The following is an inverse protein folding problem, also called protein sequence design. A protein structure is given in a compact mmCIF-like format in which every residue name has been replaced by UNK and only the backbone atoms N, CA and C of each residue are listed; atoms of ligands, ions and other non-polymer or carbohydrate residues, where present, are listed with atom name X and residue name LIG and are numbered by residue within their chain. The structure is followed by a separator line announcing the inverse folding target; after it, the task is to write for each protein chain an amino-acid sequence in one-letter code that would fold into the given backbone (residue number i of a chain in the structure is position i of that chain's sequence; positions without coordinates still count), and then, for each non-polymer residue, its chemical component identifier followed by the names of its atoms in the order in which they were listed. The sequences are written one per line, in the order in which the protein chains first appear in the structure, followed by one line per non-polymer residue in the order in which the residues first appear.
data_IF_997397167572
#
_entry.id   IF_997397167572
#
_cell.length_a   1.000
_cell.length_b   1.000
_cell.length_c   1.000
_cell.angle_alpha   90.00
_cell.angle_beta   90.00
_cell.angle_gamma   90.00
#
_symmetry.space_group_name_H-M   'P 1'
#
loop_
_entity.id
_entity.type
_entity.pdbx_description
1 polymer ?
#
# COMPACT_ATOMS: atom_id res chain seq x y z
N UNK A 1 -0.98 2.90 -24.93
CA UNK A 1 0.07 3.54 -23.94
C UNK A 1 -0.65 3.52 -22.84
N UNK A 2 -0.34 2.68 -21.44
CA UNK A 2 -1.26 3.48 -20.11
C UNK A 2 -0.77 4.76 -19.96
N UNK A 3 -1.58 5.47 -20.43
CA UNK A 3 -1.76 6.71 -19.48
C UNK A 3 -0.86 6.91 -17.88
N UNK A 4 -0.12 7.45 -17.72
CA UNK A 4 0.65 7.45 -16.34
C UNK A 4 -0.29 8.83 -15.89
N UNK A 5 -1.48 8.59 -15.45
CA UNK A 5 -2.03 9.35 -14.57
C UNK A 5 -1.84 9.94 -13.39
N UNK A 6 -1.20 11.25 -12.95
CA UNK A 6 -1.45 11.82 -11.76
C UNK A 6 -2.06 11.30 -10.95
N UNK A 7 -2.20 10.66 -9.59
CA UNK A 7 -3.44 10.02 -8.66
C UNK A 7 -3.83 11.29 -8.38
N UNK A 8 -4.94 11.00 -8.04
CA UNK A 8 -6.05 11.87 -7.14
C UNK A 8 -5.00 12.23 -5.95
N UNK A 9 -4.47 12.68 -6.20
CA UNK A 9 -3.42 13.34 -4.99
C UNK A 9 -4.06 14.63 -4.96
N UNK A 10 -4.12 14.57 -3.36
CA UNK A 10 -4.58 15.89 -2.67
C UNK A 10 -3.59 17.06 -2.71
N UNK A 11 -4.28 18.60 -2.86
CA UNK A 11 -3.18 19.51 -2.87
C UNK A 11 -3.47 19.55 -1.07
N UNK A 12 -1.71 19.67 -0.60
CA UNK A 12 -2.19 20.64 0.69
C UNK A 12 -3.19 21.55 1.60
N UNK A 13 -3.75 21.11 2.68
CA UNK A 13 -3.29 20.37 3.54
C UNK A 13 -4.21 19.02 3.43
N UNK A 14 -3.67 17.95 3.25
CA UNK A 14 -4.03 16.16 3.35
C UNK A 14 -4.59 15.79 3.96
N UNK A 15 -6.27 15.42 3.82
CA UNK A 15 -7.21 14.84 5.28
C UNK A 15 -5.95 13.78 5.80
N UNK A 16 -6.10 13.30 7.22
CA UNK A 16 -5.34 12.67 7.90
C UNK A 16 -5.69 11.18 7.80
N UNK A 17 -6.75 10.81 6.69
CA UNK A 17 -7.31 9.36 6.45
C UNK A 17 -6.57 9.03 5.73
N UNK A 18 -6.10 9.88 4.37
CA UNK A 18 -5.31 9.88 3.15
C UNK A 18 -3.56 9.91 3.67
N UNK A 19 -3.35 10.64 5.04
CA UNK A 19 -1.83 10.51 5.12
C UNK A 19 -2.07 8.90 5.91
N UNK A 20 -2.91 8.33 6.64
CA UNK A 20 -2.94 6.96 7.43
C UNK A 20 -3.05 5.92 6.28
N UNK A 21 -3.93 6.19 5.51
CA UNK A 21 -3.62 5.48 4.25
C UNK A 21 -2.35 5.18 3.32
N UNK A 22 -1.47 5.95 2.98
CA UNK A 22 -0.52 6.36 2.48
C UNK A 22 0.65 5.74 3.74
N UNK A 23 0.67 5.82 5.09
CA UNK A 23 1.53 5.12 5.81
C UNK A 23 0.82 3.23 6.00
N UNK A 24 -0.35 3.45 5.48
CA UNK A 24 -0.33 1.69 5.53
C UNK A 24 0.23 0.75 4.09
N UNK A 25 0.51 1.57 3.10
CA UNK A 25 1.26 1.02 1.91
C UNK A 25 2.47 1.45 2.08
N UNK A 26 3.15 2.40 2.87
CA UNK A 26 4.26 2.56 3.37
C UNK A 26 4.79 1.12 4.28
N UNK A 27 3.71 0.72 5.09
CA UNK A 27 4.19 -0.33 5.91
C UNK A 27 3.78 -1.91 5.07
N UNK A 28 3.05 -1.75 4.11
CA UNK A 28 2.90 -3.16 3.42
C UNK A 28 4.23 -3.22 2.10
N UNK A 29 4.88 -2.10 1.96
CA UNK A 29 5.69 -1.87 1.04
C UNK A 29 7.06 -2.34 2.21
N UNK A 30 7.15 -2.35 3.26
CA UNK A 30 8.08 -3.02 4.11
C UNK A 30 7.72 -4.35 4.84
N UNK A 31 7.17 -4.65 5.12
CA UNK A 31 6.92 -6.02 4.96
C UNK A 31 6.85 -6.84 3.70
N UNK A 32 6.81 -6.64 2.58
CA UNK A 32 6.92 -7.16 1.18
C UNK A 32 8.75 -7.37 1.20
N UNK A 33 9.02 -6.26 1.22
CA UNK A 33 11.49 -5.96 1.99
C UNK A 33 11.47 -7.38 2.66
N UNK A 34 11.05 -6.72 3.92
CA UNK A 34 11.24 -8.08 5.18
C UNK A 34 10.78 -9.36 4.60
N UNK A 35 10.07 -9.85 4.38
CA UNK A 35 9.18 -10.96 4.28
C UNK A 35 8.40 -11.71 2.51
N UNK A 36 10.03 -11.85 2.00
CA UNK A 36 9.60 -12.00 0.18
C UNK A 36 8.43 -13.11 0.25
N UNK A 37 7.69 -12.95 -0.08
CA UNK A 37 6.42 -14.33 -0.62
C UNK A 37 5.49 -13.48 0.29
N UNK A 38 5.07 -12.68 0.78
CA UNK A 38 3.68 -11.96 1.63
C UNK A 38 2.60 -11.88 0.89
N UNK A 39 1.71 -11.78 1.13
CA UNK A 39 0.51 -11.79 0.39
C UNK A 39 -0.42 -10.62 1.43
N UNK A 40 -1.15 -9.56 0.36
CA UNK A 40 -1.42 -8.78 0.88
C UNK A 40 -3.13 -8.83 0.82
N UNK A 41 -3.46 -8.46 1.99
CA UNK A 41 -5.16 -8.11 1.78
C UNK A 41 -5.65 -7.07 2.04
N UNK A 42 -6.30 -6.95 3.28
CA UNK A 42 -6.95 -4.76 2.58
C UNK A 42 -6.02 -4.20 4.00
N UNK A 43 -5.87 -2.88 3.47
CA UNK A 43 -5.16 -2.07 4.32
C UNK A 43 -5.71 -0.87 4.59
N UNK A 44 -6.68 -0.43 5.19
CA UNK A 44 -7.60 0.88 5.31
C UNK A 44 -7.15 1.26 6.25
N UNK A 45 -7.55 2.81 6.22
CA UNK A 45 -7.23 3.96 6.93
C UNK A 45 -8.29 3.96 8.01
N UNK A 46 -8.01 4.20 9.53
CA UNK A 46 -9.04 3.99 10.31
C UNK A 46 -9.15 5.47 11.13
N UNK A 47 -10.31 5.57 12.17
CA UNK A 47 -10.31 6.60 12.75
C UNK A 47 -9.57 6.98 13.79
N UNK A 48 -8.72 6.17 14.45
CA UNK A 48 -7.19 6.49 15.05
C UNK A 48 -6.01 5.66 14.88
N UNK A 49 -5.91 5.52 13.31
CA UNK A 49 -4.67 4.79 12.40
C UNK A 49 -5.41 4.23 11.27
N UNK A 50 -4.41 2.62 11.13
CA UNK A 50 -4.46 1.98 10.03
C UNK A 50 -3.87 1.00 10.18
N UNK A 51 -4.75 -0.09 9.51
CA UNK A 51 -4.17 -1.74 9.97
C UNK A 51 -3.84 -2.22 8.45
N UNK A 52 -3.32 -3.68 8.63
CA UNK A 52 -2.89 -4.32 7.05
C UNK A 52 -2.93 -5.35 7.51
N UNK A 53 -3.76 -6.44 6.28
CA UNK A 53 -3.91 -7.73 6.91
C UNK A 53 -2.93 -8.44 5.73
N UNK A 54 -1.98 -8.98 5.94
CA UNK A 54 -0.77 -9.77 5.87
C UNK A 54 -0.64 -11.55 5.40
N UNK A 55 -1.21 -12.50 4.44
CA UNK A 55 -0.51 -13.65 5.03
C UNK A 55 0.81 -13.74 4.72
N UNK A 56 1.75 -14.55 5.57
CA UNK A 56 3.04 -14.56 5.64
C UNK A 56 3.21 -15.69 5.78
N UNK A 57 4.64 -16.47 5.18
CA UNK A 57 5.36 -17.54 5.75
C UNK A 57 5.43 -17.80 6.83
N UNK A 58 5.88 -17.20 7.77
CA UNK A 58 5.99 -17.08 9.39
C UNK A 58 5.15 -16.12 9.63
N UNK A 59 4.26 -16.30 10.90
CA UNK A 59 4.01 -15.25 11.84
C UNK A 59 4.60 -13.72 12.48
N UNK A 60 4.12 -12.97 12.42
CA UNK A 60 5.13 -12.09 12.91
C UNK A 60 5.24 -11.91 14.54
N UNK A 61 6.11 -11.72 14.96
CA UNK A 61 6.61 -11.22 16.37
C UNK A 61 6.62 -9.43 16.85
N UNK A 62 6.48 -8.95 17.86
CA UNK A 62 6.39 -8.05 18.70
C UNK A 62 8.00 -7.07 17.83
N UNK A 63 8.89 -8.29 18.14
CA UNK A 63 10.62 -7.72 17.39
C UNK A 63 10.40 -7.11 16.20
N UNK A 64 9.30 -8.03 14.90
CA UNK A 64 9.53 -7.75 13.81
C UNK A 64 8.91 -6.35 13.80
N UNK A 65 7.51 -5.94 14.35
CA UNK A 65 7.36 -4.49 14.22
C UNK A 65 8.24 -3.51 14.32
N UNK A 66 9.19 -3.76 15.09
CA UNK A 66 10.55 -2.40 15.46
C UNK A 66 11.02 -2.60 14.29
N UNK A 67 11.14 -3.77 13.44
CA UNK A 67 12.66 -4.16 12.15
C UNK A 67 11.29 -3.29 10.62
N UNK A 68 10.21 -3.66 10.86
CA UNK A 68 9.29 -3.39 9.72
C UNK A 68 9.03 -1.44 10.20
N UNK A 69 9.00 -0.79 11.10
CA UNK A 69 9.00 0.45 11.59
C UNK A 69 10.11 0.78 10.98
N UNK A 70 11.90 0.13 11.26
CA UNK A 70 13.25 0.61 10.97
C UNK A 70 13.16 1.04 9.60
N UNK A 71 12.14 -0.60 8.41
CA UNK A 71 12.43 -0.41 7.37
C UNK A 71 11.25 0.91 6.98
N UNK A 72 10.15 0.94 6.87
CA UNK A 72 9.57 2.20 6.61
C UNK A 72 10.66 3.56 6.89
N UNK A 73 10.94 3.67 7.79
CA UNK A 73 11.38 4.93 7.67
C UNK A 73 12.78 4.96 6.85
N UNK A 74 13.63 4.01 6.90
CA UNK A 74 14.48 3.56 5.53
C UNK A 74 13.82 3.89 3.97
N UNK A 75 12.66 3.09 3.89
CA UNK A 75 11.78 3.52 2.77
C UNK A 75 11.56 5.10 2.38
N UNK A 76 10.85 5.47 3.41
CA UNK A 76 10.32 7.26 3.30
C UNK A 76 11.78 8.02 2.83
N UNK A 77 12.41 7.57 4.02
CA UNK A 77 13.97 8.66 3.65
C UNK A 77 14.96 8.72 2.32
N UNK A 78 14.05 7.72 1.40
CA UNK A 78 14.29 7.97 -0.13
C UNK A 78 13.29 8.15 -0.85
N UNK A 79 12.16 9.24 -0.37
CA UNK A 79 11.46 9.84 -1.48
C UNK A 79 11.05 9.29 -2.50
N UNK A 80 10.14 7.97 -2.14
CA UNK A 80 10.00 7.75 -3.20
C UNK A 80 8.52 8.77 -3.51
N UNK A 81 8.63 8.54 -4.62
CA UNK A 81 6.82 9.38 -5.48
C UNK A 81 5.92 7.69 -5.73
N UNK A 82 4.98 8.93 -5.00
CA UNK A 82 4.10 7.32 -5.13
C UNK A 82 3.07 7.68 -6.72
N UNK A 83 3.19 6.50 -7.59
CA UNK A 83 2.07 6.54 -9.05
C UNK A 83 1.21 5.94 -8.75
N UNK A 84 0.18 6.57 -9.42
CA UNK A 84 -1.12 6.00 -9.95
C UNK A 84 -0.90 5.54 -11.18
N UNK A 85 -1.76 4.39 -11.35
CA UNK A 85 -2.19 3.83 -13.39
C UNK A 85 -3.24 3.62 -12.84
N UNK A 86 -4.15 4.51 -13.89
CA UNK A 86 -5.17 3.21 -14.12
C UNK A 86 -5.02 2.18 -15.03
N UNK A 87 -5.63 1.17 -14.56
CA UNK A 87 -5.62 -0.03 -15.66
C UNK A 87 -6.23 -0.89 -16.10
N UNK A 88 -6.13 -1.23 -17.20
CA UNK A 88 -7.07 -2.64 -17.52
C UNK A 88 -7.50 -4.01 -16.70
N UNK A 89 -8.62 -4.18 -16.26
CA UNK A 89 -8.59 -5.97 -15.63
C UNK A 89 -7.29 -6.81 -15.92
N UNK A 90 -6.85 -6.85 -17.13
CA UNK A 90 -5.77 -7.59 -17.95
C UNK A 90 -4.59 -7.58 -17.41
N UNK A 91 -4.28 -5.85 -17.07
CA UNK A 91 -3.18 -5.15 -16.67
C UNK A 91 -2.55 -5.62 -15.01
N UNK A 92 -4.14 -4.94 -14.77
CA UNK A 92 -4.34 -5.39 -13.09
C UNK A 92 -3.69 -6.77 -12.70
N UNK A 93 -4.83 -8.00 -13.47
CA UNK A 93 -4.26 -9.43 -13.28
C UNK A 93 -2.69 -10.02 -13.59
N UNK A 94 -2.03 -9.19 -14.33
CA UNK A 94 -0.69 -9.11 -14.78
C UNK A 94 0.20 -9.21 -13.89
N UNK A 95 -0.04 -7.64 -13.14
CA UNK A 95 0.88 -7.05 -12.31
C UNK A 95 0.58 -7.19 -10.68
N UNK A 96 -0.42 -8.56 -10.99
CA UNK A 96 -0.93 -8.42 -9.15
C UNK A 96 -1.01 -10.27 -9.23
N UNK A 97 -0.28 -11.04 -9.99
CA UNK A 97 0.11 -12.40 -10.22
C UNK A 97 1.23 -12.68 -8.81
N UNK A 98 0.72 -13.40 -8.72
CA UNK A 98 0.68 -14.30 -7.12
C UNK A 98 0.70 -13.18 -5.94
N UNK A 99 -0.54 -12.73 -5.96
CA UNK A 99 -1.38 -11.44 -5.02
C UNK A 99 -3.11 -12.59 -4.85
N UNK A 100 -2.79 -13.66 -4.69
CA UNK A 100 -4.42 -14.00 -4.38
C UNK A 100 -5.40 -13.38 -3.95
N UNK A 101 -5.04 -12.74 -2.88
CA UNK A 101 -6.21 -12.02 -2.48
C UNK A 101 -6.44 -11.00 -3.38
N UNK A 102 -5.47 -10.15 -3.58
CA UNK A 102 -5.75 -8.95 -4.72
C UNK A 102 -6.61 -8.91 -5.64
N UNK A 103 -5.84 -10.41 -6.33
CA UNK A 103 -6.80 -10.65 -7.58
C UNK A 103 -8.26 -11.29 -7.35
N UNK A 104 -8.68 -11.56 -6.30
CA UNK A 104 -9.77 -11.93 -5.84
C UNK A 104 -10.69 -10.19 -5.80
N UNK A 105 -9.88 -9.37 -4.57
CA UNK A 105 -10.23 -8.09 -4.71
C UNK A 105 -10.84 -7.40 -6.71
N UNK A 106 -9.94 -7.52 -6.77
CA UNK A 106 -10.08 -7.19 -8.34
C UNK A 106 -10.77 -7.95 -9.35
N UNK A 107 -11.68 -9.25 -8.97
CA UNK A 107 -13.01 -9.90 -9.71
C UNK A 107 -14.14 -9.57 -9.03
N UNK A 108 -14.00 -8.70 -7.60
CA UNK A 108 -15.09 -8.01 -6.89
C UNK A 108 -15.43 -6.25 -7.39
N UNK A 109 -14.39 -5.74 -8.40
CA UNK A 109 -14.97 -4.53 -9.03
C UNK A 109 -15.73 -4.55 -9.99
N UNK A 110 -16.68 -3.92 -10.30
CA UNK A 110 -17.57 -3.53 -11.24
C UNK A 110 -16.95 -3.56 -12.68
N UNK A 111 -17.50 -3.78 -14.19
CA UNK A 111 -16.59 -3.89 -15.20
C UNK A 111 -16.67 -2.44 -15.80
N UNK A 112 -17.89 -1.46 -15.16
CA UNK A 112 -17.59 -0.15 -15.37
C UNK A 112 -16.89 0.90 -14.60
N UNK A 113 -16.44 0.37 -13.37
CA UNK A 113 -15.73 1.00 -12.22
C UNK A 113 -14.01 0.68 -12.62
N UNK A 114 -13.22 2.53 -12.67
CA UNK A 114 -12.02 2.40 -12.63
C UNK A 114 -11.54 1.44 -11.54
N UNK A 115 -10.35 0.74 -12.26
CA UNK A 115 -9.22 0.19 -11.73
C UNK A 115 -7.82 1.08 -11.28
N UNK A 116 -7.51 1.04 -10.21
CA UNK A 116 -6.17 1.95 -10.13
C UNK A 116 -5.42 1.01 -9.31
N UNK A 117 -4.04 1.42 -9.78
CA UNK A 117 -2.76 0.51 -8.98
C UNK A 117 -2.02 1.83 -8.65
N UNK A 118 -1.44 1.75 -7.18
CA UNK A 118 -0.50 2.46 -6.57
C UNK A 118 0.66 1.88 -6.54
N UNK A 119 1.65 2.88 -6.61
CA UNK A 119 3.00 1.74 -6.82
C UNK A 119 4.37 2.94 -6.54
N UNK A 120 5.49 2.55 -6.10
CA UNK A 120 6.40 3.04 -5.64
C UNK A 120 7.69 2.56 -5.82
N UNK A 121 8.73 3.03 -6.60
CA UNK A 121 10.07 1.69 -6.60
C UNK A 121 9.64 -0.05 -7.24
N UNK A 122 9.60 -0.66 -6.68
CA UNK A 122 9.50 -2.35 -6.91
C UNK A 122 7.89 -2.92 -6.13
N UNK A 123 7.38 -1.73 -5.48
CA UNK A 123 6.04 -2.34 -4.71
C UNK A 123 5.21 -1.45 -5.51
N UNK A 124 3.78 -2.49 -5.39
CA UNK A 124 2.86 -1.29 -5.97
C UNK A 124 1.33 -2.40 -4.92
N UNK A 125 0.18 -1.82 -5.29
CA UNK A 125 -0.51 -2.02 -4.86
C UNK A 125 -2.56 -1.56 -5.73
N UNK A 126 -2.93 -2.63 -5.53
CA UNK A 126 -4.60 -2.33 -6.12
C UNK A 126 -5.42 -1.86 -5.22
N UNK A 127 -5.65 -0.36 -5.29
CA UNK A 127 -6.01 0.34 -4.56
C UNK A 127 -6.76 1.60 -5.21
N UNK A 128 -8.11 1.92 -4.63
CA UNK A 128 -8.87 2.97 -4.83
C UNK A 128 -8.04 4.77 -4.88
N UNK A 129 -7.37 4.49 -3.63
CA UNK A 129 -6.86 5.96 -2.83
C UNK A 129 -8.07 6.20 -2.05
N UNK A 130 -7.97 8.06 -1.99
CA UNK A 130 -6.84 8.65 -2.16
C UNK A 130 -4.96 8.65 -1.63
N UNK A 131 -4.23 8.74 -1.72
CA UNK A 131 -3.08 8.73 -1.66
C UNK A 131 -2.34 9.96 -1.41
N UNK A 132 -1.54 10.43 -0.96
CA UNK A 132 -0.12 11.84 -0.76
C UNK A 132 1.03 10.96 -2.29
N UNK A 133 1.77 11.88 -3.25
CA UNK A 133 2.30 11.79 -3.71
C UNK A 133 3.56 11.59 -3.61
N UNK A 134 4.15 11.35 -2.59
CA UNK A 134 5.66 11.33 -2.02
C UNK A 134 5.29 10.89 -0.69
N UNK A 135 5.99 9.53 -0.36
CA UNK A 135 6.05 8.92 1.08
C UNK A 135 7.21 9.65 1.66
N UNK A 136 8.17 10.95 1.59
CA UNK A 136 9.04 11.61 2.38
C UNK A 136 8.52 12.56 3.37
N UNK A 137 7.32 12.50 3.46
CA UNK A 137 6.73 13.31 4.49
C UNK A 137 7.09 12.63 6.42
N UNK A 138 7.71 13.95 6.89
CA UNK A 138 8.06 13.92 7.92
C UNK A 138 6.90 12.89 9.18
N UNK A 139 6.52 11.81 8.54
CA UNK A 139 5.32 10.91 9.02
C UNK A 139 5.59 10.49 10.54
N UNK A 140 4.86 11.08 11.29
CA UNK A 140 4.96 9.81 12.90
C UNK A 140 4.06 8.92 13.24
N UNK A 141 4.96 7.80 13.04
CA UNK A 141 3.87 6.31 12.95
C UNK A 141 4.55 5.85 14.11
N UNK A 142 3.75 4.66 14.30
CA UNK A 142 4.24 3.91 15.45
C UNK A 142 2.98 2.70 15.32
N UNK A 143 3.63 1.14 15.42
CA UNK A 143 3.07 0.04 15.02
C UNK A 143 3.03 -0.67 16.73
N UNK A 144 1.35 -0.82 16.41
CA UNK A 144 1.22 -1.39 17.72
C UNK A 144 0.90 -2.21 18.53
N UNK A 145 0.37 -3.09 17.37
CA UNK A 145 -0.03 -4.80 17.57
C UNK A 145 -0.43 -5.39 17.06
N UNK A 146 -0.34 -6.96 16.69
CA UNK A 146 -0.22 -7.95 15.87
C UNK A 146 -1.48 -8.71 16.36
N UNK A 147 -2.57 -8.53 15.46
CA UNK A 147 -3.91 -9.30 16.03
C UNK A 147 -3.83 -10.25 14.05
N UNK A 148 -4.88 -11.58 14.80
CA UNK A 148 -5.22 -12.71 13.93
C UNK A 148 -4.71 -13.99 14.42
#
# INVERSE_FOLDING_TARGET
MAELQEAPQVVEPYPLSTLRHSVAHLMASAVGNLFPGARYGFGPAIEHGFYYDFDLPEPLTDKDLRRIEKEMRRIAKRAPELVCEELTRDQARAKLAGQDYKLEALELIPADEKITYYHHGDWGDLCEGPHIDRLDRDFHFKLLNIAG
#
